data_IF_389061758574
#
_entry.id   IF_389061758574
#
_cell.length_a   1.000
_cell.length_b   1.000
_cell.length_c   1.000
_cell.angle_alpha   90.00
_cell.angle_beta   90.00
_cell.angle_gamma   90.00
#
_symmetry.space_group_name_H-M   'P 1'
#
loop_
_entity.id
_entity.type
_entity.pdbx_description
1 polymer ?
#
# COMPACT_ATOMS: atom_id res chain seq x y z
N UNK A 1 -9.09 -5.97 20.40
CA UNK A 1 -7.23 -5.46 20.78
C UNK A 1 -7.72 -6.56 22.09
N UNK A 2 -6.21 -7.26 21.90
CA UNK A 2 -5.88 -8.39 23.49
C UNK A 2 -5.92 -7.33 24.24
N UNK A 3 -6.38 -7.99 25.62
CA UNK A 3 -5.87 -7.33 26.90
C UNK A 3 -4.80 -7.20 27.11
N UNK A 4 -3.57 -8.05 26.62
CA UNK A 4 -2.16 -7.94 26.87
C UNK A 4 -1.12 -6.75 26.65
N UNK A 5 -1.81 -6.01 25.54
CA UNK A 5 -1.42 -4.15 25.19
C UNK A 5 -0.12 -5.26 24.30
N UNK A 6 0.31 -6.02 23.29
CA UNK A 6 0.53 -6.20 22.47
C UNK A 6 -0.16 -5.47 21.22
N UNK A 7 1.26 -4.64 20.55
CA UNK A 7 0.60 -4.04 19.39
C UNK A 7 0.84 -5.14 18.37
N UNK A 8 0.31 -5.02 17.27
CA UNK A 8 0.31 -6.19 16.30
C UNK A 8 0.85 -5.57 15.07
N UNK A 9 1.08 -4.29 14.76
CA UNK A 9 1.49 -3.58 13.38
C UNK A 9 0.99 -2.11 13.27
N UNK A 10 2.18 -1.19 12.65
CA UNK A 10 2.96 -0.69 12.11
C UNK A 10 4.04 0.10 12.89
N UNK A 11 3.92 1.32 12.75
CA UNK A 11 4.62 2.06 12.97
C UNK A 11 5.09 1.96 14.33
N UNK A 12 6.21 1.75 14.74
CA UNK A 12 7.22 2.03 16.23
C UNK A 12 7.87 2.43 16.64
N UNK A 13 7.69 3.95 17.89
CA UNK A 13 9.07 4.90 17.74
C UNK A 13 9.39 3.93 18.86
N UNK A 14 10.93 4.01 18.75
CA UNK A 14 11.82 3.55 20.05
C UNK A 14 12.86 4.49 20.60
N UNK A 15 12.77 4.28 21.95
CA UNK A 15 14.17 4.74 22.43
C UNK A 15 15.16 4.21 21.45
N UNK A 16 16.68 4.99 21.45
CA UNK A 16 17.76 4.57 20.35
C UNK A 16 18.62 4.26 21.47
N UNK A 17 18.73 4.54 22.48
CA UNK A 17 19.76 3.54 23.39
C UNK A 17 19.12 1.89 24.17
N UNK A 18 18.02 1.86 23.98
CA UNK A 18 17.06 0.72 24.17
C UNK A 18 16.86 -0.15 23.32
N UNK A 19 16.90 -0.01 21.70
CA UNK A 19 16.94 -0.65 20.12
C UNK A 19 18.78 -0.54 19.88
N UNK A 20 19.79 0.12 20.21
CA UNK A 20 20.79 -0.51 20.41
C UNK A 20 21.71 -1.09 22.06
N UNK A 21 20.48 -1.89 22.41
CA UNK A 21 21.18 -2.59 23.41
C UNK A 21 20.82 -4.06 23.04
N UNK A 22 20.39 -4.13 22.35
CA UNK A 22 19.65 -5.90 21.64
C UNK A 22 20.85 -5.67 20.51
N UNK A 23 21.34 -7.08 19.83
CA UNK A 23 22.11 -7.24 18.61
C UNK A 23 21.24 -7.50 17.67
N UNK A 24 21.78 -7.17 16.25
CA UNK A 24 20.83 -6.86 14.86
C UNK A 24 19.74 -8.36 14.64
N UNK A 25 20.45 -9.70 15.08
CA UNK A 25 19.30 -10.85 14.84
C UNK A 25 18.57 -10.97 15.78
N UNK A 26 18.44 -10.13 16.96
CA UNK A 26 16.95 -9.91 17.30
C UNK A 26 16.12 -9.48 17.19
N UNK A 27 16.10 -8.04 16.18
CA UNK A 27 15.40 -7.02 15.41
C UNK A 27 14.43 -8.00 14.65
N UNK A 28 15.06 -8.92 14.09
CA UNK A 28 14.72 -9.37 12.60
C UNK A 28 13.21 -10.50 13.01
N UNK A 29 12.01 -10.69 11.94
CA UNK A 29 11.35 -11.40 11.90
C UNK A 29 11.22 -12.77 12.79
N UNK A 30 10.33 -13.47 13.38
CA UNK A 30 10.37 -14.96 13.84
C UNK A 30 9.23 -15.41 14.50
N UNK A 31 8.44 -16.46 14.50
CA UNK A 31 7.79 -17.09 15.09
C UNK A 31 8.21 -17.56 16.83
N UNK A 32 7.09 -16.65 17.84
CA UNK A 32 7.72 -17.22 18.74
C UNK A 32 6.29 -17.25 19.83
N UNK A 33 6.52 -17.55 21.41
CA UNK A 33 5.09 -17.79 21.64
C UNK A 33 4.90 -16.60 23.33
N UNK A 34 3.38 -15.88 22.89
CA UNK A 34 3.15 -15.15 24.32
C UNK A 34 2.43 -15.73 24.53
N UNK A 35 1.87 -15.82 25.88
CA UNK A 35 1.00 -15.92 26.89
C UNK A 35 0.02 -17.36 26.10
N UNK A 36 1.23 -18.33 26.01
CA UNK A 36 0.83 -19.64 25.52
C UNK A 36 0.05 -19.88 24.15
N UNK A 37 0.00 -18.74 23.17
CA UNK A 37 -0.16 -18.52 21.61
C UNK A 37 0.64 -18.00 20.81
N UNK A 38 1.03 -18.79 20.12
CA UNK A 38 2.26 -18.90 18.70
C UNK A 38 1.83 -17.36 18.59
N UNK A 39 3.15 -16.86 18.11
CA UNK A 39 3.02 -14.90 17.61
C UNK A 39 4.08 -15.16 16.25
N UNK A 40 3.76 -14.73 15.31
CA UNK A 40 4.55 -14.40 13.83
C UNK A 40 4.75 -12.77 14.89
N UNK A 41 6.48 -12.44 15.11
CA UNK A 41 6.69 -11.40 15.25
C UNK A 41 7.22 -10.74 14.33
N UNK A 42 6.39 -9.61 13.42
CA UNK A 42 7.28 -8.63 12.73
C UNK A 42 8.52 -7.99 13.13
N UNK A 43 8.93 -7.34 12.80
CA UNK A 43 10.17 -6.04 13.23
C UNK A 43 9.96 -5.69 14.62
N UNK A 44 10.98 -5.71 15.73
CA UNK A 44 11.01 -5.65 17.17
C UNK A 44 9.70 -5.73 17.56
N UNK A 45 8.43 -6.72 17.25
CA UNK A 45 7.38 -6.50 17.85
C UNK A 45 7.68 -7.88 18.84
N UNK A 46 9.21 -8.60 18.72
CA UNK A 46 9.09 -10.19 20.02
C UNK A 46 9.98 -9.00 20.98
N UNK A 47 10.73 -8.21 20.50
CA UNK A 47 11.21 -6.70 21.66
C UNK A 47 10.50 -6.48 22.51
N UNK A 48 9.53 -5.81 22.16
CA UNK A 48 8.35 -4.95 22.74
C UNK A 48 7.42 -6.20 24.10
N UNK A 49 7.26 -7.50 22.82
CA UNK A 49 6.56 -7.90 23.64
C UNK A 49 7.32 -9.09 25.13
N UNK A 50 8.76 -9.14 25.16
CA UNK A 50 9.67 -9.96 25.92
C UNK A 50 10.64 -9.16 26.40
N UNK A 51 10.73 -8.10 26.09
CA UNK A 51 11.68 -6.54 27.22
C UNK A 51 11.41 -5.74 26.97
N UNK A 52 10.08 -5.57 26.98
CA UNK A 52 9.33 -3.97 27.07
C UNK A 52 8.20 -4.30 28.55
N UNK A 53 8.00 -3.83 29.84
CA UNK A 53 6.89 -4.21 30.43
C UNK A 53 5.53 -3.76 29.81
N UNK A 54 4.31 -4.12 30.08
CA UNK A 54 3.24 -4.30 29.86
C UNK A 54 2.51 -2.67 30.16
N UNK A 55 3.14 -1.89 31.34
CA UNK A 55 3.45 -0.49 31.45
C UNK A 55 3.50 0.51 30.68
N UNK A 56 5.15 0.05 30.60
CA UNK A 56 5.84 0.75 29.30
C UNK A 56 5.24 1.12 28.09
N UNK A 57 4.42 -0.03 27.54
CA UNK A 57 3.54 -0.06 26.04
C UNK A 57 3.13 0.61 26.04
N UNK A 58 2.75 2.12 25.19
CA UNK A 58 1.76 3.10 25.17
C UNK A 58 1.49 2.29 23.61
N UNK A 59 -0.12 2.39 23.25
CA UNK A 59 -0.80 1.85 22.06
C UNK A 59 -1.54 3.14 21.92
N UNK A 60 -1.40 3.62 20.73
CA UNK A 60 -2.38 5.09 20.45
C UNK A 60 -3.40 3.70 19.18
N UNK A 61 -4.80 3.79 19.52
CA UNK A 61 -5.71 3.52 18.74
C UNK A 61 -5.24 3.83 17.37
N UNK A 62 -5.30 3.28 16.41
CA UNK A 62 -5.10 4.25 15.12
C UNK A 62 -6.35 3.30 14.22
N UNK A 63 -7.36 4.30 13.38
CA UNK A 63 -8.80 4.03 12.53
C UNK A 63 -8.06 3.39 11.65
N UNK A 64 -8.78 2.31 11.16
CA UNK A 64 -8.58 1.55 9.76
C UNK A 64 -7.95 1.66 8.10
N UNK A 65 -9.06 3.12 8.79
CA UNK A 65 -8.96 3.90 7.79
C UNK A 65 -7.85 4.86 7.35
N UNK A 66 -6.76 5.01 8.18
CA UNK A 66 -5.58 5.68 8.47
C UNK A 66 -4.56 4.78 8.30
N UNK A 67 -4.54 3.29 8.19
CA UNK A 67 -3.69 2.47 7.85
C UNK A 67 -3.22 2.47 6.60
N UNK A 68 -2.03 3.11 6.16
CA UNK A 68 -1.52 3.15 5.04
C UNK A 68 0.08 2.46 5.08
N UNK A 69 0.30 1.58 4.69
CA UNK A 69 1.48 0.23 4.60
C UNK A 69 2.34 0.87 3.83
N UNK A 70 3.51 1.80 3.74
CA UNK A 70 4.07 2.20 2.32
C UNK A 70 5.21 0.74 2.42
N UNK A 71 5.64 0.38 2.87
CA UNK A 71 6.80 -0.78 3.16
C UNK A 71 6.39 -1.96 1.88
N UNK A 72 5.45 -2.10 1.92
CA UNK A 72 5.30 -3.40 0.22
C UNK A 72 4.82 -2.46 -0.66
N UNK A 73 4.86 -1.26 -1.03
CA UNK A 73 5.36 -0.56 -2.43
C UNK A 73 6.73 -0.41 -2.48
N UNK A 74 7.68 -0.40 -1.48
CA UNK A 74 9.37 -0.48 -1.27
C UNK A 74 9.67 -1.31 -2.32
N UNK A 75 8.98 -2.63 -1.66
CA UNK A 75 9.53 -4.12 -1.24
C UNK A 75 9.42 -4.61 -3.13
N UNK A 76 8.05 -4.04 -3.03
CA UNK A 76 7.64 -4.42 -4.78
C UNK A 76 8.81 -4.06 -5.59
N UNK A 77 9.01 -2.21 -5.58
CA UNK A 77 9.84 -1.92 -6.27
C UNK A 77 10.89 -2.17 -6.27
N UNK A 78 11.51 -2.33 -5.00
CA UNK A 78 13.06 -3.30 -5.08
C UNK A 78 13.28 -4.69 -5.37
N UNK A 79 12.14 -5.73 -5.37
CA UNK A 79 11.87 -6.99 -6.44
C UNK A 79 12.33 -6.89 -7.56
N UNK A 80 11.40 -5.34 -8.51
CA UNK A 80 11.26 -5.46 -9.81
C UNK A 80 12.45 -4.79 -10.25
N UNK A 81 12.96 -4.26 -9.24
CA UNK A 81 15.06 -3.60 -9.58
C UNK A 81 15.67 -4.75 -10.10
N UNK A 82 15.58 -5.38 -9.04
CA UNK A 82 16.25 -7.07 -8.57
C UNK A 82 16.31 -7.67 -9.93
N UNK A 83 14.90 -8.03 -10.27
CA UNK A 83 14.37 -8.88 -11.41
C UNK A 83 13.53 -8.06 -12.34
N UNK A 84 13.64 -7.09 -12.94
CA UNK A 84 12.81 -6.30 -13.97
C UNK A 84 12.37 -7.41 -14.98
N UNK A 85 10.76 -7.23 -15.23
CA UNK A 85 9.89 -7.77 -15.84
C UNK A 85 9.51 -9.05 -15.39
N UNK A 86 10.06 -9.49 -14.90
CA UNK A 86 9.91 -10.89 -13.84
C UNK A 86 8.21 -10.69 -13.27
N UNK A 87 7.11 -11.65 -13.63
CA UNK A 87 5.74 -12.00 -13.10
C UNK A 87 5.97 -11.59 -11.26
N UNK A 88 5.79 -11.01 -10.64
CA UNK A 88 5.72 -10.59 -9.08
C UNK A 88 4.37 -9.98 -8.47
N UNK A 89 4.58 -9.97 -7.11
CA UNK A 89 3.18 -9.51 -6.56
C UNK A 89 3.63 -7.91 -6.76
N UNK A 90 2.47 -7.62 -7.57
CA UNK A 90 2.61 -5.67 -8.14
C UNK A 90 1.34 -4.91 -6.99
N UNK A 91 0.20 -6.10 -6.82
CA UNK A 91 -1.03 -4.82 -6.16
C UNK A 91 -0.06 -3.49 -4.99
N UNK A 92 0.80 -3.22 -4.67
CA UNK A 92 1.46 -1.95 -4.26
C UNK A 92 1.98 -1.48 -5.22
N UNK A 93 2.91 -1.45 -5.68
CA UNK A 93 3.35 -1.05 -6.69
C UNK A 93 2.96 0.38 -7.89
N UNK A 94 1.15 -0.03 -7.73
CA UNK A 94 0.24 0.74 -8.67
C UNK A 94 -0.13 1.90 -7.93
N UNK A 95 0.49 2.18 -6.28
CA UNK A 95 0.24 3.26 -5.49
C UNK A 95 1.23 4.13 -5.73
N UNK A 96 2.48 4.17 -6.45
CA UNK A 96 3.24 5.02 -6.38
C UNK A 96 2.87 5.45 -7.45
N UNK A 97 2.54 6.08 -8.73
CA UNK A 97 1.93 7.30 -8.65
C UNK A 97 0.68 7.95 -8.48
N UNK A 98 -0.12 7.52 -7.58
CA UNK A 98 -0.54 8.32 -6.42
C UNK A 98 0.27 9.18 -5.20
N UNK A 99 1.43 8.24 -4.96
CA UNK A 99 2.37 9.10 -3.54
C UNK A 99 2.93 10.48 -4.66
N UNK A 100 3.57 9.93 -5.96
CA UNK A 100 3.99 11.37 -6.09
C UNK A 100 3.00 12.41 -6.64
N UNK A 101 1.74 12.06 -7.04
CA UNK A 101 0.82 13.43 -7.27
C UNK A 101 0.49 13.98 -6.25
N UNK A 102 0.29 13.16 -4.67
CA UNK A 102 0.51 13.83 -3.61
C UNK A 102 1.72 14.84 -2.73
N UNK A 103 2.71 14.16 -3.84
CA UNK A 103 4.13 14.96 -3.42
C UNK A 103 4.18 16.20 -4.50
N UNK A 104 3.26 16.81 -5.06
CA UNK A 104 3.05 17.62 -6.09
C UNK A 104 3.55 17.27 -7.46
N UNK A 105 3.88 16.14 -8.06
CA UNK A 105 3.85 15.97 -9.54
C UNK A 105 2.07 15.55 -10.27
N UNK A 106 1.78 16.83 -10.16
CA UNK A 106 0.35 17.00 -10.60
C UNK A 106 0.31 15.49 -11.85
N UNK A 107 0.69 15.38 -12.93
CA UNK A 107 0.51 14.83 -13.84
C UNK A 107 1.12 13.56 -13.80
N UNK A 108 1.62 13.33 -12.64
CA UNK A 108 1.93 11.53 -12.04
C UNK A 108 1.22 10.21 -12.42
N UNK A 109 -0.09 10.86 -12.30
CA UNK A 109 -1.15 9.26 -12.89
C UNK A 109 -1.24 9.92 -14.46
N UNK A 110 -1.45 10.56 -15.09
CA UNK A 110 -0.96 11.04 -16.47
C UNK A 110 -0.20 10.16 -17.03
N UNK A 111 1.18 10.35 -16.45
CA UNK A 111 2.18 9.83 -16.77
C UNK A 111 2.13 8.10 -16.80
N UNK A 112 1.44 8.08 -15.61
CA UNK A 112 1.52 6.10 -15.22
C UNK A 112 0.38 5.93 -16.31
N UNK A 113 -0.64 6.65 -16.53
CA UNK A 113 -2.08 5.98 -17.44
C UNK A 113 -1.38 6.24 -18.83
N UNK A 114 -0.09 7.32 -18.95
CA UNK A 114 0.30 6.51 -20.70
C UNK A 114 1.22 5.57 -21.09
N UNK A 115 2.29 5.34 -19.96
CA UNK A 115 3.36 4.34 -19.83
C UNK A 115 2.38 2.95 -19.38
N UNK A 116 1.57 2.97 -19.38
CA UNK A 116 0.47 1.45 -18.84
C UNK A 116 -0.20 1.56 -20.47
N UNK A 117 -1.30 2.58 -20.99
CA UNK A 117 -1.66 2.28 -22.12
C UNK A 117 -0.50 2.03 -23.66
N UNK A 118 0.86 2.40 -23.47
CA UNK A 118 1.60 2.01 -24.72
C UNK A 118 2.57 0.95 -24.13
N UNK A 119 2.45 0.56 -23.09
CA UNK A 119 3.37 -1.00 -22.78
C UNK A 119 2.55 -1.92 -22.43
N UNK A 120 2.98 -3.09 -22.48
CA UNK A 120 2.72 -4.49 -22.32
C UNK A 120 2.65 -4.91 -20.97
N UNK A 121 1.16 -5.70 -20.64
CA UNK A 121 1.22 -6.67 -19.25
C UNK A 121 2.63 -6.63 -18.61
N UNK A 122 2.98 -7.41 -19.58
CA UNK A 122 4.60 -7.79 -18.68
C UNK A 122 6.01 -7.48 -18.76
N UNK A 123 5.84 -5.77 -19.59
CA UNK A 123 6.88 -5.31 -19.21
C UNK A 123 6.44 -3.60 -19.43
N UNK A 124 6.20 -3.12 -18.27
CA UNK A 124 5.69 -1.69 -18.34
C UNK A 124 6.85 -0.37 -17.72
N UNK A 125 7.42 0.41 -18.37
CA UNK A 125 7.86 1.65 -17.59
C UNK A 125 7.39 2.40 -16.79
N UNK A 126 6.69 1.86 -15.58
CA UNK A 126 6.03 2.60 -14.96
C UNK A 126 6.37 4.29 -13.94
N UNK A 127 8.13 4.09 -14.18
CA UNK A 127 8.26 4.93 -13.06
C UNK A 127 9.37 6.02 -14.28
N UNK A 128 9.45 6.54 -15.33
CA UNK A 128 10.47 6.91 -16.69
C UNK A 128 11.85 6.39 -16.05
N UNK A 129 12.11 5.08 -15.77
CA UNK A 129 13.34 4.39 -15.48
C UNK A 129 13.38 2.97 -15.92
N UNK A 130 14.48 2.79 -16.12
CA UNK A 130 15.18 1.12 -17.08
C UNK A 130 13.81 -0.03 -16.13
N UNK A 131 13.92 0.03 -15.07
CA UNK A 131 12.86 -0.85 -14.33
C UNK A 131 11.26 -0.78 -15.19
N UNK A 132 11.16 -2.18 -15.48
CA UNK A 132 9.90 -2.81 -16.03
C UNK A 132 9.34 -3.68 -14.96
N UNK A 133 7.90 -3.24 -14.99
CA UNK A 133 7.14 -3.61 -13.89
C UNK A 133 6.26 -4.29 -14.67
N UNK A 134 5.85 -5.73 -13.74
CA UNK A 134 5.32 -7.03 -15.32
C UNK A 134 4.03 -7.21 -14.04
N UNK A 135 2.74 -6.69 -14.72
CA UNK A 135 1.58 -6.51 -14.25
C UNK A 135 0.93 -7.86 -14.17
N UNK A 136 1.45 -9.22 -14.65
CA UNK A 136 0.68 -9.88 -15.05
C UNK A 136 -0.39 -10.74 -13.92
N UNK A 137 0.22 -10.41 -12.89
CA UNK A 137 -0.37 -10.64 -11.56
C UNK A 137 -1.32 -10.00 -10.97
N UNK A 138 -1.08 -8.55 -11.73
CA UNK A 138 -2.27 -7.72 -11.29
C UNK A 138 -3.93 -8.21 -11.34
N UNK A 139 -4.81 -7.97 -9.84
CA UNK A 139 -6.03 -8.68 -9.98
C UNK A 139 -7.37 -7.57 -9.97
N UNK A 140 -8.26 -7.49 -10.53
CA UNK A 140 -9.25 -6.71 -10.44
C UNK A 140 -9.94 -6.35 -8.49
N UNK A 141 -9.73 -7.41 -7.71
CA UNK A 141 -9.85 -6.78 -6.24
C UNK A 141 -8.59 -6.18 -5.48
N UNK A 142 -7.50 -6.36 -6.47
CA UNK A 142 -6.22 -5.51 -5.79
C UNK A 142 -6.54 -3.93 -6.34
N UNK A 143 -7.13 -3.54 -7.35
CA UNK A 143 -7.32 -2.63 -8.60
C UNK A 143 -8.31 -1.58 -7.66
N UNK A 144 -9.32 -2.23 -7.33
CA UNK A 144 -10.60 -2.33 -6.37
C UNK A 144 -9.96 -1.27 -4.83
N UNK A 145 -9.15 -2.41 -4.11
CA UNK A 145 -8.75 -2.02 -2.82
C UNK A 145 -7.68 -0.71 -3.58
N UNK A 146 -7.00 -0.58 -4.09
CA UNK A 146 -6.32 0.00 -4.48
C UNK A 146 -6.94 1.88 -4.40
N UNK A 147 -7.68 1.71 -5.54
CA UNK A 147 -8.30 2.97 -5.40
C UNK A 147 -9.16 3.55 -4.47
N UNK A 148 -9.58 2.28 -3.97
CA UNK A 148 -10.41 2.65 -2.65
C UNK A 148 -9.04 3.29 -1.81
N UNK A 149 -8.14 3.18 -1.67
CA UNK A 149 -7.36 3.98 -0.49
C UNK A 149 -6.85 5.36 -1.17
N UNK A 150 -6.79 5.51 -2.35
CA UNK A 150 -6.42 6.53 -2.90
C UNK A 150 -7.80 7.41 -2.49
N UNK A 151 -8.81 7.49 -3.22
CA UNK A 151 -10.05 8.05 -3.06
C UNK A 151 -10.39 8.66 -1.52
N UNK A 152 -10.09 7.57 -0.09
CA UNK A 152 -10.52 7.44 0.85
C UNK A 152 -8.88 9.08 1.12
N UNK A 153 -8.17 9.03 0.85
CA UNK A 153 -6.76 9.63 0.81
C UNK A 153 -7.53 10.94 0.34
N UNK A 154 -7.95 11.46 -0.88
CA UNK A 154 -8.18 12.69 -1.44
C UNK A 154 -9.55 13.05 -0.95
N UNK A 155 -10.55 12.47 -0.29
CA UNK A 155 -11.48 12.95 0.50
C UNK A 155 -11.03 13.12 1.79
N UNK A 156 -10.16 12.80 2.76
CA UNK A 156 -9.65 13.10 4.07
C UNK A 156 -8.94 14.30 3.76
N UNK A 157 -8.20 14.63 2.44
CA UNK A 157 -7.39 15.71 2.16
C UNK A 157 -8.72 16.74 1.44
N UNK A 158 -9.48 16.85 1.54
CA UNK A 158 -10.70 17.35 0.45
C UNK A 158 -10.19 18.02 -0.44
N UNK A 159 -10.04 17.35 -1.12
CA UNK A 159 -9.30 16.84 -2.90
C UNK A 159 -10.47 17.06 -4.11
N UNK A 160 -10.80 18.03 -4.77
CA UNK A 160 -12.18 17.67 -5.43
C UNK A 160 -11.56 16.75 -6.54
N UNK A 161 -13.00 15.98 -6.78
CA UNK A 161 -13.03 15.07 -8.15
C UNK A 161 -12.51 15.38 -9.11
N UNK A 162 -11.21 14.66 -9.87
CA UNK A 162 -10.82 15.14 -10.83
C UNK A 162 -10.28 13.63 -11.86
N UNK A 163 -10.31 13.82 -13.15
CA UNK A 163 -10.26 12.90 -14.48
C UNK A 163 -8.94 11.41 -14.17
N UNK A 164 -7.77 12.32 -13.87
CA UNK A 164 -6.88 11.72 -13.96
C UNK A 164 -6.91 10.62 -13.61
N UNK A 165 -7.60 10.45 -11.80
CA UNK A 165 -7.82 8.96 -11.54
C UNK A 165 -8.41 8.19 -12.27
N UNK A 166 -9.76 8.68 -12.29
CA UNK A 166 -10.40 7.69 -13.02
C UNK A 166 -10.01 6.72 -14.02
N UNK A 167 -9.19 7.81 -15.24
CA UNK A 167 -8.44 7.35 -16.41
C UNK A 167 -7.00 6.27 -16.23
N UNK A 168 -6.62 6.80 -14.76
CA UNK A 168 -5.71 5.67 -14.26
C UNK A 168 -6.08 4.11 -14.07
N UNK A 169 -6.89 4.51 -12.69
CA UNK A 169 -7.67 3.05 -12.40
C UNK A 169 -8.42 2.27 -13.38
N UNK A 170 -9.15 2.74 -14.49
CA UNK A 170 -9.56 2.60 -15.54
C UNK A 170 -8.58 1.93 -16.67
N UNK A 171 -7.71 2.49 -16.83
CA UNK A 171 -6.22 1.89 -17.38
C UNK A 171 -5.78 0.51 -16.36
N UNK A 172 -5.73 0.63 -14.73
CA UNK A 172 -5.36 -0.59 -14.65
C UNK A 172 -6.38 -1.48 -14.40
N UNK A 173 -7.56 -1.22 -14.59
CA UNK A 173 -9.09 -2.64 -14.74
C UNK A 173 -8.80 -3.01 -15.91
N UNK A 174 -8.29 -2.57 -17.15
CA UNK A 174 -7.78 -3.03 -18.65
C UNK A 174 -6.78 -3.76 -18.08
N UNK A 175 -5.56 -3.70 -17.86
CA UNK A 175 -4.63 -4.38 -17.22
C UNK A 175 -5.13 -5.81 -16.81
N UNK A 176 -5.45 -5.72 -15.89
CA UNK A 176 -6.18 -6.67 -14.47
C UNK A 176 -7.31 -7.60 -15.39
N UNK A 177 -7.48 -7.30 -16.86
CA UNK A 177 -8.18 -8.11 -17.53
C UNK A 177 -9.95 -7.58 -17.27
N UNK A 178 -10.45 -6.57 -16.24
CA UNK A 178 -11.48 -6.47 -15.87
C UNK A 178 -12.75 -6.21 -16.86
N UNK A 179 -13.67 -6.73 -17.07
CA UNK A 179 -14.49 -6.59 -18.27
C UNK A 179 -15.13 -5.07 -17.88
N UNK A 180 -15.70 -4.24 -18.80
CA UNK A 180 -16.27 -2.25 -18.53
C UNK A 180 -16.95 -2.60 -17.43
N UNK A 181 -17.99 -3.16 -17.76
CA UNK A 181 -19.44 -3.27 -16.70
C UNK A 181 -18.83 -3.68 -15.07
N UNK A 182 -17.58 -4.51 -14.65
CA UNK A 182 -17.38 -4.41 -13.38
C UNK A 182 -16.48 -3.31 -13.20
N UNK A 183 -15.87 -2.74 -13.90
CA UNK A 183 -14.70 -1.65 -13.39
C UNK A 183 -15.72 -0.70 -12.62
N UNK A 184 -14.95 -0.09 -11.06
CA UNK A 184 -15.17 0.47 -10.35
C UNK A 184 -16.59 -0.18 -9.60
N UNK A 185 -16.83 -1.47 -9.48
CA UNK A 185 -18.26 -1.64 -8.77
C UNK A 185 -17.73 -2.39 -7.43
N UNK A 186 -16.40 -2.26 -7.50
CA UNK A 186 -16.04 -2.67 -6.02
C UNK A 186 -16.92 -1.88 -4.72
N UNK A 187 -16.37 -2.62 -3.15
CA UNK A 187 -17.26 -2.21 -2.34
C UNK A 187 -16.69 -0.40 -1.48
N UNK A 188 -16.46 0.48 -2.32
CA UNK A 188 -16.23 1.36 -2.46
C UNK A 188 -17.78 2.77 -1.29
N UNK A 189 -17.18 3.06 -0.49
CA UNK A 189 -18.14 3.83 0.52
C UNK A 189 -18.89 4.62 -0.29
N UNK A 190 -20.43 5.52 0.50
CA UNK A 190 -21.01 6.32 -0.15
C UNK A 190 -20.54 7.20 -1.10
N UNK A 191 -19.66 8.11 0.00
CA UNK A 191 -18.92 9.37 0.18
C UNK A 191 -17.54 9.11 -1.37
N UNK A 192 -16.98 7.56 -0.87
CA UNK A 192 -16.36 7.84 -2.28
C UNK A 192 -16.56 7.37 -3.52
N UNK A 193 -18.05 6.52 -3.42
CA UNK A 193 -19.17 6.45 -4.45
C UNK A 193 -19.50 7.72 -5.48
N UNK A 194 -19.86 9.13 -4.28
CA UNK A 194 -19.79 10.31 -4.86
C UNK A 194 -18.73 10.86 -5.45
N UNK A 195 -17.75 10.81 -4.97
CA UNK A 195 -16.33 11.22 -5.27
C UNK A 195 -16.02 10.71 -6.94
N UNK A 196 -16.30 9.45 -7.30
CA UNK A 196 -16.19 8.69 -8.81
C UNK A 196 -17.04 9.21 -9.28
N UNK A 197 -18.11 9.60 -9.18
CA UNK A 197 -19.79 9.68 -10.09
C UNK A 197 -19.26 11.02 -10.63
N UNK A 198 -18.47 11.96 -9.47
CA UNK A 198 -18.22 13.70 -9.76
C UNK A 198 -17.13 13.44 -10.67
N UNK A 199 -15.70 12.73 -10.36
CA UNK A 199 -15.13 12.81 -11.27
C UNK A 199 -15.21 12.20 -12.91
N UNK A 200 -15.92 11.05 -12.90
CA UNK A 200 -16.62 10.57 -13.99
C UNK A 200 -17.44 11.12 -15.25
N UNK A 201 -17.68 12.18 -13.65
CA UNK A 201 -18.77 13.20 -15.29
C UNK A 201 -17.74 14.79 -15.59
N UNK A 202 -16.07 14.69 -15.74
CA UNK A 202 -15.70 15.89 -16.31
C UNK A 202 -14.58 14.99 -17.83
#
# INVERSE_FOLDING_TARGET
>A
MSSDRLATTFETFVDMAWIKSFSPIQLLHKIGKYKDRTVDYDILIDIQANHTSESERTIMPMDFNELVHPSQAIHQYTMFRKFSGKALPCFSIIMIPFFNFLSGDELALEKATQAISQGRRESIALFQDEVKINLSELTTSQVDWMLKQSIQVLISLKISPFKALIDYGTTLYRMAKTPSEKRWLGDFLPEQRQWINAATSL
#
